data_IF_182162744276
#
_entry.id   IF_182162744276
#
_cell.length_a   1.000
_cell.length_b   1.000
_cell.length_c   1.000
_cell.angle_alpha   90.00
_cell.angle_beta   90.00
_cell.angle_gamma   90.00
#
_symmetry.space_group_name_H-M   'P 1'
#
loop_
_entity.id
_entity.type
_entity.pdbx_description
1 polymer ?
#
# COMPACT_ATOMS: atom_id res chain seq x y z
N UNK A 1 -18.05 24.33 -5.97
CA UNK A 1 -16.64 23.91 -5.41
C UNK A 1 -16.03 23.59 -6.53
N UNK A 2 -14.99 24.16 -7.00
CA UNK A 2 -14.13 23.46 -8.13
C UNK A 2 -13.55 22.19 -7.81
N UNK A 3 -14.12 21.11 -8.49
CA UNK A 3 -14.15 19.56 -8.73
C UNK A 3 -12.34 19.00 -8.81
N UNK A 4 -11.75 18.66 -8.00
CA UNK A 4 -10.46 18.16 -8.09
C UNK A 4 -9.20 19.24 -7.58
N UNK A 5 -9.64 20.34 -6.33
CA UNK A 5 -8.89 20.94 -5.84
C UNK A 5 -7.73 20.72 -5.04
N UNK A 6 -8.14 19.39 -4.89
CA UNK A 6 -6.87 18.53 -3.84
C UNK A 6 -5.71 17.93 -4.65
N UNK A 7 -5.97 18.16 -5.66
CA UNK A 7 -4.64 18.09 -6.30
C UNK A 7 -3.19 18.88 -6.34
N UNK A 8 -3.71 20.10 -6.31
CA UNK A 8 -3.32 21.28 -5.57
C UNK A 8 -3.31 21.82 -3.99
N UNK A 9 -3.18 20.78 -3.14
CA UNK A 9 -3.15 20.48 -1.47
C UNK A 9 -1.74 20.95 -1.32
N UNK A 10 -0.47 20.60 -1.51
CA UNK A 10 0.77 21.03 -1.65
C UNK A 10 1.20 22.40 -1.88
N UNK A 11 0.20 23.56 -2.19
CA UNK A 11 0.25 24.59 -2.58
C UNK A 11 -0.14 25.09 -1.15
N UNK A 12 -0.98 24.71 -0.23
CA UNK A 12 -1.53 25.26 1.03
C UNK A 12 -0.71 24.97 2.12
N UNK A 13 0.07 24.22 2.19
CA UNK A 13 1.27 23.74 3.15
C UNK A 13 2.59 24.28 2.89
N UNK A 14 3.36 24.61 3.91
CA UNK A 14 5.02 24.37 3.36
C UNK A 14 5.58 23.12 3.42
N UNK A 15 5.19 21.90 4.05
CA UNK A 15 5.23 20.26 4.22
C UNK A 15 4.50 19.63 3.96
N UNK A 16 4.45 18.49 3.06
CA UNK A 16 3.62 17.68 2.97
C UNK A 16 3.66 16.09 3.92
N UNK A 17 2.72 15.95 5.05
CA UNK A 17 3.02 14.56 5.75
C UNK A 17 2.42 13.63 4.86
N UNK A 18 3.38 12.33 5.09
CA UNK A 18 3.26 11.23 4.68
C UNK A 18 2.33 10.43 5.47
N UNK A 19 1.64 9.16 5.20
CA UNK A 19 0.88 8.38 5.89
C UNK A 19 2.21 7.92 6.90
N UNK A 20 3.62 7.66 7.06
CA UNK A 20 4.10 7.14 7.89
C UNK A 20 4.37 8.04 8.81
N UNK A 21 4.31 9.30 8.55
CA UNK A 21 4.64 10.38 9.74
C UNK A 21 3.14 10.02 10.80
N UNK A 22 2.23 9.19 10.79
CA UNK A 22 1.51 9.24 12.02
C UNK A 22 1.26 7.76 12.35
N UNK A 23 2.41 7.14 11.96
CA UNK A 23 2.47 5.32 12.40
C UNK A 23 3.16 5.40 13.79
N UNK A 24 2.51 4.88 14.44
CA UNK A 24 3.38 4.80 15.78
C UNK A 24 4.91 3.89 15.77
N UNK A 25 5.49 3.81 16.16
CA UNK A 25 7.13 2.93 16.03
C UNK A 25 7.28 1.54 16.37
N UNK A 26 6.30 1.68 17.00
CA UNK A 26 6.19 -0.20 16.63
C UNK A 26 4.88 -0.75 15.93
N UNK A 27 4.75 -0.17 14.90
CA UNK A 27 3.89 -0.80 13.21
C UNK A 27 4.39 -1.80 13.25
N UNK A 28 3.75 -3.00 12.68
CA UNK A 28 3.16 -3.73 12.26
C UNK A 28 2.86 -3.77 11.10
N UNK A 29 3.67 -4.09 9.62
CA UNK A 29 3.19 -4.26 8.22
C UNK A 29 2.98 -5.36 7.58
N UNK A 30 1.79 -5.87 7.62
CA UNK A 30 1.32 -6.86 7.11
C UNK A 30 0.85 -6.86 5.63
N UNK A 31 1.88 -6.95 4.73
CA UNK A 31 1.25 -7.16 3.49
C UNK A 31 1.46 -8.59 2.08
N UNK A 32 1.39 -7.75 0.96
CA UNK A 32 1.27 -9.36 -0.13
C UNK A 32 2.57 -9.04 -1.10
N UNK A 33 2.85 -10.04 -1.31
CA UNK A 33 4.15 -9.99 -2.36
C UNK A 33 4.53 -9.37 -3.88
N UNK A 34 3.23 -9.04 -3.96
CA UNK A 34 2.47 -8.27 -5.58
C UNK A 34 2.70 -6.66 -5.04
N UNK A 35 3.04 -6.80 -3.74
CA UNK A 35 3.15 -4.35 -3.76
C UNK A 35 3.96 -3.72 -4.41
N UNK A 36 4.99 -4.42 -4.60
CA UNK A 36 6.16 -3.53 -5.86
C UNK A 36 5.54 -3.36 -7.08
N UNK A 37 4.89 -4.41 -7.71
CA UNK A 37 4.69 -4.26 -9.05
C UNK A 37 3.58 -3.27 -8.37
N UNK A 38 2.37 -3.03 -7.94
CA UNK A 38 1.15 -2.30 -7.79
C UNK A 38 1.83 -0.77 -7.22
N UNK A 39 2.48 -0.91 -6.95
CA UNK A 39 3.51 0.55 -6.51
C UNK A 39 4.33 1.16 -7.67
N UNK A 40 4.99 0.56 -8.11
CA UNK A 40 5.26 0.78 -9.67
C UNK A 40 4.06 1.26 -10.67
N UNK A 41 3.34 0.55 -10.98
CA UNK A 41 2.31 0.34 -11.81
C UNK A 41 1.54 1.68 -11.69
N UNK A 42 1.19 1.84 -10.17
CA UNK A 42 -0.05 3.36 -9.86
C UNK A 42 1.22 4.41 -10.13
N UNK A 43 2.30 4.81 -9.89
CA UNK A 43 3.56 5.83 -10.29
C UNK A 43 3.52 5.72 -11.42
N UNK A 44 3.23 5.12 -12.26
CA UNK A 44 3.56 4.82 -13.73
C UNK A 44 2.16 6.02 -14.73
N UNK A 45 0.79 5.00 -13.87
CA UNK A 45 -0.49 5.34 -13.95
C UNK A 45 -0.47 7.07 -13.66
N UNK A 46 -0.09 7.48 -12.87
CA UNK A 46 0.05 8.82 -12.35
C UNK A 46 0.84 10.00 -13.15
N UNK A 47 2.37 9.44 -13.31
CA UNK A 47 2.87 9.84 -14.54
C UNK A 47 1.97 9.72 -15.58
N UNK A 48 1.75 9.42 -16.64
CA UNK A 48 0.87 9.50 -17.85
C UNK A 48 -0.32 9.80 -17.82
N UNK A 49 -1.21 9.91 -16.34
CA UNK A 49 -2.19 11.20 -16.23
C UNK A 49 -1.57 12.46 -16.29
N UNK A 50 -0.91 12.77 -15.60
CA UNK A 50 -0.10 14.02 -15.55
C UNK A 50 0.41 14.48 -16.79
N UNK A 51 1.30 14.00 -17.89
CA UNK A 51 1.15 13.93 -19.03
C UNK A 51 0.58 14.18 -20.08
N UNK A 52 -0.93 13.35 -20.07
CA UNK A 52 -1.91 13.83 -20.50
C UNK A 52 -2.73 15.14 -20.07
N UNK A 53 -2.51 15.36 -19.38
CA UNK A 53 -3.86 16.60 -18.45
C UNK A 53 -2.71 18.10 -18.06
N UNK A 54 -1.36 18.24 -18.31
CA UNK A 54 -0.54 19.40 -17.95
C UNK A 54 -0.93 20.36 -19.12
N UNK A 55 -1.66 19.84 -20.15
CA UNK A 55 -1.86 20.67 -21.30
C UNK A 55 -3.06 21.80 -21.09
N UNK A 56 -3.66 21.83 -20.61
CA UNK A 56 -4.48 22.80 -20.13
C UNK A 56 -3.81 23.92 -19.23
N UNK A 57 -3.62 25.65 -19.95
CA UNK A 57 -3.08 26.89 -19.14
C UNK A 57 -4.10 27.18 -18.23
N UNK A 58 -5.11 26.88 -17.65
CA UNK A 58 -5.82 27.61 -17.02
C UNK A 58 -6.08 26.63 -15.79
N UNK A 59 -5.56 25.08 -15.83
CA UNK A 59 -5.38 24.21 -14.53
C UNK A 59 -3.81 23.81 -14.43
N UNK A 60 -2.87 24.29 -14.05
CA UNK A 60 -1.13 24.21 -14.27
C UNK A 60 -1.50 22.90 -13.19
N UNK A 61 -1.14 21.86 -13.48
CA UNK A 61 -0.80 20.59 -12.43
C UNK A 61 0.22 20.44 -11.82
N UNK A 62 0.54 20.27 -10.89
CA UNK A 62 1.81 19.78 -9.87
C UNK A 62 2.26 18.59 -10.45
N UNK A 63 3.23 18.72 -10.47
CA UNK A 63 4.04 17.36 -10.52
C UNK A 63 4.23 16.01 -10.20
N UNK A 64 3.46 14.37 -10.16
CA UNK A 64 3.17 13.68 -9.47
C UNK A 64 3.85 13.53 -8.14
N UNK A 65 5.59 13.81 -8.35
CA UNK A 65 6.60 13.83 -6.79
C UNK A 65 5.82 14.86 -6.24
N UNK A 66 5.21 15.77 -6.20
CA UNK A 66 4.95 17.03 -5.20
C UNK A 66 3.52 16.29 -4.28
N UNK A 67 2.88 15.41 -4.79
CA UNK A 67 1.56 14.49 -3.93
C UNK A 67 1.69 13.17 -3.85
N UNK A 68 2.55 12.24 -4.49
CA UNK A 68 2.69 10.58 -4.10
C UNK A 68 4.29 10.91 -4.12
N UNK A 69 4.79 9.63 -2.75
CA UNK A 69 5.76 8.73 -2.81
C UNK A 69 5.89 8.06 -4.23
N UNK A 70 7.26 7.79 -4.71
CA UNK A 70 7.60 6.58 -5.44
C UNK A 70 7.96 5.19 -4.93
N UNK A 71 7.85 4.06 -5.62
CA UNK A 71 7.89 2.58 -4.77
C UNK A 71 9.56 2.92 -4.02
N UNK A 72 10.29 3.14 -4.84
CA UNK A 72 11.34 3.52 -3.88
C UNK A 72 11.57 3.93 -2.33
N UNK A 73 11.02 5.06 -2.44
CA UNK A 73 11.25 5.82 -1.43
C UNK A 73 9.78 5.11 -0.50
N UNK A 74 8.51 4.63 -1.06
CA UNK A 74 7.88 3.49 0.37
C UNK A 74 8.35 2.46 0.63
N UNK A 75 9.62 1.53 -0.03
CA UNK A 75 10.03 0.29 0.32
C UNK A 75 11.28 1.20 1.27
N UNK A 76 11.91 2.16 0.97
CA UNK A 76 13.16 3.04 1.93
C UNK A 76 12.62 3.23 3.09
N UNK A 77 11.70 3.77 3.34
CA UNK A 77 10.42 4.07 4.54
C UNK A 77 10.17 2.73 5.39
N UNK A 78 9.54 1.60 4.60
CA UNK A 78 8.77 0.32 5.07
C UNK A 78 10.36 0.05 5.72
N UNK A 79 11.72 -0.23 5.52
CA UNK A 79 12.76 -0.87 6.09
C UNK A 79 12.80 -0.26 7.70
N UNK A 80 12.21 0.50 7.80
CA UNK A 80 12.16 1.21 9.35
C UNK A 80 10.96 0.38 10.47
N UNK A 81 10.13 -0.53 9.62
CA UNK A 81 9.53 -0.98 10.21
C UNK A 81 9.17 -2.67 10.17
N UNK A 82 8.81 -3.25 11.33
CA UNK A 82 8.74 -4.99 11.59
C UNK A 82 7.91 -5.49 10.19
N UNK A 83 8.04 -6.44 9.45
CA UNK A 83 6.63 -6.74 8.46
C UNK A 83 6.67 -8.62 8.27
N UNK A 84 5.69 -8.71 7.95
CA UNK A 84 5.18 -9.91 7.32
C UNK A 84 4.87 -9.96 5.97
N UNK A 85 5.16 -10.58 4.95
CA UNK A 85 4.69 -10.72 4.11
C UNK A 85 4.10 -12.19 3.51
N UNK A 86 2.77 -12.04 3.31
CA UNK A 86 2.06 -13.18 2.77
C UNK A 86 2.92 -13.85 1.40
N UNK A 87 3.12 -14.88 0.93
CA UNK A 87 3.80 -15.57 0.41
C UNK A 87 2.74 -16.61 -0.14
N UNK A 88 2.60 -17.63 -1.17
CA UNK A 88 1.78 -18.81 -1.58
C UNK A 88 3.40 -19.85 -1.38
N UNK A 89 4.73 -19.59 -1.83
CA UNK A 89 5.52 -20.11 -1.72
C UNK A 89 6.75 -19.92 -0.62
N UNK A 90 6.91 -21.02 0.15
CA UNK A 90 7.72 -21.13 1.29
C UNK A 90 8.78 -20.42 0.94
N UNK A 91 9.30 -19.31 1.50
CA UNK A 91 11.22 -18.66 1.52
C UNK A 91 11.94 -19.72 2.04
N UNK A 92 12.83 -19.56 1.24
CA UNK A 92 14.35 -19.92 1.86
C UNK A 92 14.89 -19.39 2.54
N UNK A 93 15.00 -20.40 4.46
CA UNK A 93 15.16 -19.91 5.41
C UNK A 93 16.24 -18.94 5.23
N UNK A 94 16.91 -18.09 6.03
CA UNK A 94 17.58 -17.04 6.18
C UNK A 94 17.93 -16.18 7.50
N UNK A 95 19.00 -15.45 7.68
CA UNK A 95 18.31 -14.15 8.18
C UNK A 95 17.43 -13.36 8.63
N UNK A 96 17.53 -13.36 6.80
CA UNK A 96 16.94 -11.71 7.05
C UNK A 96 14.98 -12.44 6.49
N UNK A 97 14.42 -13.87 6.90
CA UNK A 97 13.36 -14.50 6.48
C UNK A 97 13.13 -16.05 6.73
N UNK A 98 12.13 -16.03 7.33
CA UNK A 98 11.42 -17.15 7.63
C UNK A 98 10.33 -17.04 7.84
N UNK A 99 9.74 -18.39 7.53
CA UNK A 99 8.43 -18.95 7.37
C UNK A 99 7.68 -19.09 8.75
N UNK A 100 6.93 -18.20 9.30
CA UNK A 100 5.88 -18.53 10.54
C UNK A 100 4.88 -19.75 9.99
N UNK A 101 5.16 -20.90 11.71
CA UNK A 101 4.34 -21.47 11.95
C UNK A 101 2.77 -21.70 11.89
N UNK A 102 2.40 -21.06 10.41
CA UNK A 102 1.05 -20.90 10.61
C UNK A 102 0.22 -21.85 9.96
N UNK A 103 -0.34 -21.57 9.83
CA UNK A 103 -1.77 -23.46 8.97
C UNK A 103 -2.92 -22.32 8.73
N UNK A 104 -3.39 -23.55 7.44
CA UNK A 104 -4.74 -22.32 7.51
C UNK A 104 -5.60 -22.69 7.89
N UNK A 105 -6.17 -22.24 8.11
CA UNK A 105 -8.04 -22.28 9.08
C UNK A 105 -8.66 -23.50 8.33
N UNK A 106 -8.92 -24.99 9.13
CA UNK A 106 -9.71 -25.66 8.69
C UNK A 106 -10.95 -25.16 8.22
N UNK A 107 -11.56 -25.76 6.88
CA UNK A 107 -12.85 -25.69 6.19
C UNK A 107 -14.19 -24.87 7.08
N UNK A 108 -14.10 -24.32 7.33
CA UNK A 108 -15.81 -23.65 8.55
C UNK A 108 -16.79 -23.28 7.14
N UNK A 109 -17.26 -25.27 7.11
CA UNK A 109 -17.98 -25.35 6.73
C UNK A 109 -19.64 -24.81 7.48
N UNK A 110 -20.26 -24.31 7.62
CA UNK A 110 -21.33 -23.97 8.13
C UNK A 110 -22.47 -24.91 7.46
N UNK A 111 -22.84 -25.80 8.05
CA UNK A 111 -23.60 -26.46 7.62
C UNK A 111 -24.87 -26.49 8.25
N UNK A 112 -25.91 -25.20 7.75
CA UNK A 112 -27.18 -24.65 8.03
C UNK A 112 -28.52 -25.58 8.33
N UNK A 113 -27.89 -26.86 8.07
CA UNK A 113 -29.33 -27.60 7.88
C UNK A 113 -28.89 -29.36 9.84
N UNK A 114 -27.75 -28.72 9.99
CA UNK A 114 -27.12 -29.58 10.97
C UNK A 114 -28.08 -28.60 12.43
N UNK A 115 -28.48 -29.52 13.16
CA UNK A 115 -28.66 -29.64 14.91
C UNK A 115 -27.57 -28.05 15.05
N UNK A 116 -26.22 -28.38 15.13
CA UNK A 116 -25.35 -27.48 15.53
C UNK A 116 -24.28 -26.93 14.87
N UNK A 117 -24.78 -26.22 13.90
CA UNK A 117 -24.14 -25.53 12.73
C UNK A 117 -22.63 -25.27 13.11
N UNK A 118 -21.73 -25.26 13.94
CA UNK A 118 -20.99 -24.73 14.61
C UNK A 118 -20.62 -26.21 15.57
N UNK A 119 -20.49 -26.89 15.49
CA UNK A 119 -19.94 -27.65 16.37
C UNK A 119 -18.54 -28.45 15.68
N UNK A 120 -18.20 -28.51 16.10
CA UNK A 120 -16.11 -29.22 15.31
C UNK A 120 -16.38 -30.76 16.10
#
# INVERSE_FOLDING_TARGET
MISGIEYWQPLFFSEMATLFDYLPEQTLFVDMENNQMQGERFYQDAKQRYEQRKVDPIRPLLSPEKLWLNVDEVNRRLKSYPRITFKEEKVRSSVRQKNLPVVALPELTIQSQQKEPLGQ
#
